data_IF_000276310435
#
_entry.id   IF_000276310435
#
_cell.length_a   1.000
_cell.length_b   1.000
_cell.length_c   1.000
_cell.angle_alpha   90.00
_cell.angle_beta   90.00
_cell.angle_gamma   90.00
#
_symmetry.space_group_name_H-M   'P 1'
#
loop_
_entity.id
_entity.type
_entity.pdbx_description
1 polymer ?
#
# COMPACT_ATOMS: atom_id res chain seq x y z
N UNK A 1 0.22 18.09 -20.27
CA UNK A 1 -0.10 17.29 -18.77
C UNK A 1 0.98 16.29 -18.25
N UNK A 2 2.06 16.50 -17.41
CA UNK A 2 2.81 15.90 -16.49
C UNK A 2 2.22 14.69 -15.50
N UNK A 3 2.48 14.06 -16.01
CA UNK A 3 1.77 12.76 -15.51
C UNK A 3 2.42 12.35 -14.56
N UNK A 4 2.40 12.62 -13.06
CA UNK A 4 3.29 12.68 -12.23
C UNK A 4 2.76 11.12 -11.90
N UNK A 5 3.84 10.32 -12.25
CA UNK A 5 4.63 9.02 -11.56
C UNK A 5 3.99 8.69 -10.11
N UNK A 6 3.05 7.49 -10.08
CA UNK A 6 2.62 7.15 -8.44
C UNK A 6 3.38 6.11 -8.26
N UNK A 7 3.37 5.87 -7.25
CA UNK A 7 3.30 4.20 -7.06
C UNK A 7 1.92 3.19 -7.26
N UNK A 8 2.06 2.34 -7.60
CA UNK A 8 1.19 1.21 -8.22
C UNK A 8 0.80 0.54 -6.82
N UNK A 9 1.53 0.72 -5.75
CA UNK A 9 1.18 -0.16 -4.25
C UNK A 9 0.50 0.65 -3.32
N UNK A 10 1.48 1.96 -3.35
CA UNK A 10 0.40 3.16 -2.35
C UNK A 10 0.53 4.41 -2.53
N UNK A 11 0.23 4.89 -3.80
CA UNK A 11 0.20 6.12 -4.37
C UNK A 11 1.17 7.33 -4.37
N UNK A 12 2.21 6.68 -3.90
CA UNK A 12 3.09 7.55 -3.74
C UNK A 12 3.68 8.54 -4.69
N UNK A 13 4.29 9.48 -4.93
CA UNK A 13 4.73 10.17 -6.19
C UNK A 13 5.86 9.18 -5.76
N UNK A 14 6.79 9.24 -7.54
CA UNK A 14 7.65 8.29 -8.02
C UNK A 14 8.68 9.16 -9.28
N UNK A 15 9.62 9.10 -8.87
CA UNK A 15 10.38 10.03 -10.40
C UNK A 15 10.52 8.98 -11.50
N UNK A 16 10.25 7.61 -11.52
CA UNK A 16 10.38 6.72 -12.22
C UNK A 16 10.34 4.83 -11.69
N UNK A 17 9.59 4.05 -12.47
CA UNK A 17 9.78 2.91 -12.54
C UNK A 17 7.96 2.79 -11.49
N UNK A 18 7.82 1.86 -11.35
CA UNK A 18 6.24 1.01 -10.85
C UNK A 18 6.00 1.40 -8.90
N UNK A 19 6.65 1.55 -8.64
CA UNK A 19 6.96 0.87 -7.06
C UNK A 19 8.04 1.78 -6.93
N UNK A 20 7.77 2.60 -5.46
CA UNK A 20 8.79 3.15 -4.67
C UNK A 20 9.65 2.52 -3.66
N UNK A 21 10.73 3.40 -3.27
CA UNK A 21 11.94 2.12 -2.45
C UNK A 21 11.31 1.74 -0.93
N UNK A 22 10.00 2.49 -0.41
CA UNK A 22 9.82 2.23 0.93
C UNK A 22 8.40 0.88 0.17
N UNK A 23 8.07 0.55 -0.98
CA UNK A 23 7.20 -0.77 -1.12
C UNK A 23 7.80 -1.85 -1.76
N UNK A 24 9.00 -1.30 -1.94
CA UNK A 24 10.00 -2.72 -3.04
C UNK A 24 10.96 -3.35 -1.39
N UNK A 25 11.21 -4.34 -1.86
CA UNK A 25 12.59 -4.90 -1.13
C UNK A 25 13.92 -4.83 -1.15
N UNK A 26 15.03 -5.51 -0.43
CA UNK A 26 16.34 -5.15 -0.80
C UNK A 26 16.95 -5.18 -2.31
N UNK A 27 16.09 -6.23 -3.39
CA UNK A 27 16.14 -6.39 -4.33
C UNK A 27 15.28 -5.43 -5.00
N UNK A 28 14.40 -4.62 -4.94
CA UNK A 28 13.64 -3.88 -5.64
C UNK A 28 12.45 -4.57 -6.32
N UNK A 29 11.88 -5.48 -5.32
CA UNK A 29 10.65 -6.63 -6.01
C UNK A 29 9.57 -5.86 -4.96
N UNK A 30 8.30 -5.71 -5.36
CA UNK A 30 7.31 -5.42 -4.53
C UNK A 30 7.16 -6.47 -3.45
N UNK A 31 6.88 -5.52 -1.79
CA UNK A 31 7.09 -6.18 -0.89
C UNK A 31 5.69 -7.51 -1.19
N UNK A 32 5.96 -8.45 -0.03
CA UNK A 32 4.45 -9.61 -0.52
C UNK A 32 3.59 -8.56 0.18
N UNK A 33 2.18 -9.09 -0.23
CA UNK A 33 1.35 -8.40 0.67
C UNK A 33 0.84 -8.46 2.15
N UNK A 34 0.96 -9.44 2.80
CA UNK A 34 0.75 -9.06 4.22
C UNK A 34 2.05 -8.42 4.58
N UNK A 35 2.84 -8.33 4.35
CA UNK A 35 4.28 -7.37 4.74
C UNK A 35 3.72 -6.01 3.92
N UNK A 36 2.89 -5.63 3.30
CA UNK A 36 2.43 -4.41 3.15
C UNK A 36 1.29 -3.94 3.90
N UNK A 37 0.20 -4.94 3.72
CA UNK A 37 -0.75 -5.11 4.69
C UNK A 37 -0.62 -4.51 6.08
N UNK A 38 0.56 -5.20 6.81
CA UNK A 38 1.00 -5.22 8.21
C UNK A 38 1.09 -3.74 8.14
N UNK A 39 2.12 -3.07 7.55
CA UNK A 39 2.93 -2.17 7.35
C UNK A 39 2.21 -0.64 7.52
N UNK A 40 1.00 -1.14 6.32
CA UNK A 40 -0.08 -0.12 6.28
C UNK A 40 -1.11 0.35 7.34
N UNK A 41 -1.38 -1.10 7.88
CA UNK A 41 -2.03 -1.47 8.90
C UNK A 41 -1.69 -0.66 10.34
N UNK A 42 -0.15 -0.59 10.46
CA UNK A 42 0.15 0.06 11.54
C UNK A 42 0.61 1.23 11.79
N UNK A 43 0.73 2.26 9.76
CA UNK A 43 0.67 3.06 10.19
C UNK A 43 -0.76 3.89 10.24
N UNK A 44 -1.56 3.00 9.86
CA UNK A 44 -3.28 3.65 9.75
C UNK A 44 -3.52 3.86 11.26
N UNK A 45 -3.16 2.77 11.84
CA UNK A 45 -3.14 2.89 13.33
C UNK A 45 -2.61 3.84 14.45
N UNK A 46 -1.55 4.11 13.61
CA UNK A 46 -0.73 5.31 14.15
C UNK A 46 -1.29 7.06 13.95
N UNK A 47 -1.50 6.58 12.88
CA UNK A 47 -2.42 8.46 11.95
C UNK A 47 -3.85 8.31 12.57
N UNK A 48 -4.70 7.28 13.28
CA UNK A 48 -5.76 7.25 13.82
C UNK A 48 -5.92 6.43 15.30
N UNK A 49 -5.39 6.95 16.24
CA UNK A 49 -5.09 5.78 17.22
C UNK A 49 -6.20 5.75 17.71
N UNK A 50 -7.66 6.84 17.81
CA UNK A 50 -8.99 6.39 18.00
C UNK A 50 -9.25 5.21 17.08
N UNK A 51 -9.04 4.12 16.01
CA UNK A 51 -9.55 3.30 15.36
C UNK A 51 -9.17 1.87 16.28
N UNK A 52 -9.99 1.38 15.94
CA UNK A 52 -9.59 0.07 16.02
C UNK A 52 -8.85 -1.01 15.50
N UNK A 53 -7.98 -1.69 15.74
CA UNK A 53 -7.42 -2.65 14.34
C UNK A 53 -7.74 -3.13 13.46
N UNK A 54 -8.88 -4.21 13.93
CA UNK A 54 -9.68 -4.23 12.46
C UNK A 54 -10.65 -3.19 12.47
N UNK A 55 -10.58 -1.78 12.37
CA UNK A 55 -11.36 -1.09 11.15
C UNK A 55 -10.06 -0.01 10.62
N UNK A 56 -8.71 -0.23 11.22
CA UNK A 56 -7.62 0.24 10.26
C UNK A 56 -7.15 -0.74 9.24
N UNK A 57 -7.32 -2.39 9.68
CA UNK A 57 -7.21 -3.51 9.19
C UNK A 57 -8.22 -3.35 7.60
N UNK A 58 -9.65 -3.23 7.93
CA UNK A 58 -10.98 -2.93 6.73
C UNK A 58 -10.42 -1.78 5.91
N UNK A 59 -9.96 -0.25 6.57
CA UNK A 59 -9.59 0.71 5.84
C UNK A 59 -8.45 0.29 5.10
N UNK A 60 -7.21 -0.52 5.31
CA UNK A 60 -6.18 -0.60 4.71
C UNK A 60 -6.18 -1.32 3.17
N UNK A 61 -7.89 -2.67 3.61
CA UNK A 61 -8.03 -3.17 2.79
C UNK A 61 -8.89 -2.74 1.70
N UNK A 62 -9.60 -1.50 1.64
CA UNK A 62 -10.35 -0.96 1.01
C UNK A 62 -9.44 0.20 0.45
N UNK A 63 -8.24 0.70 0.59
CA UNK A 63 -7.27 1.44 0.20
C UNK A 63 -6.27 0.76 -0.74
N UNK A 64 -6.03 -0.63 -0.49
CA UNK A 64 -5.29 -1.68 -1.06
C UNK A 64 -6.34 -2.00 -2.25
N UNK A 65 -7.37 -2.06 -2.34
CA UNK A 65 -7.86 -2.35 -3.52
C UNK A 65 -7.93 -1.20 -4.63
N UNK A 66 -8.25 -0.11 -4.21
CA UNK A 66 -8.03 0.77 -5.15
C UNK A 66 -6.18 1.03 -5.84
N UNK A 67 -5.17 0.57 -5.13
CA UNK A 67 -4.53 0.48 -5.79
C UNK A 67 -3.94 -0.71 -7.20
N UNK A 68 -3.74 -0.33 -8.43
CA UNK A 68 -2.66 -1.21 -9.52
C UNK A 68 -2.21 -2.84 -8.82
N UNK A 69 -1.26 -2.46 -8.31
CA UNK A 69 -0.82 -3.60 -7.80
C UNK A 69 -1.35 -4.70 -6.99
N UNK A 70 -2.47 -3.97 -6.56
CA UNK A 70 -3.40 -4.97 -5.35
C UNK A 70 -4.61 -5.56 -5.80
N UNK A 71 -5.32 -4.70 -7.02
CA UNK A 71 -6.48 -4.79 -7.13
C UNK A 71 -7.23 -5.89 -7.72
N UNK A 72 -6.25 -7.20 -7.78
CA UNK A 72 -6.40 -8.54 -8.18
C UNK A 72 -6.21 -9.62 -7.08
N UNK A 73 -5.42 -8.80 -6.04
CA UNK A 73 -5.03 -10.09 -5.46
C UNK A 73 -6.17 -10.97 -4.61
N UNK A 74 -5.72 -12.10 -4.52
CA UNK A 74 -6.69 -13.31 -3.90
C UNK A 74 -6.72 -13.00 -2.01
N UNK A 75 -5.90 -12.14 -1.31
CA UNK A 75 -6.19 -11.65 -0.60
C UNK A 75 -7.25 -10.66 0.13
N UNK A 76 -7.61 -10.14 -1.02
CA UNK A 76 -8.63 -8.69 -1.13
C UNK A 76 -10.17 -9.58 -1.72
N UNK A 77 -10.46 -10.33 -2.10
CA UNK A 77 -11.23 -10.77 -2.47
C UNK A 77 -12.52 -11.41 -1.05
#
# INVERSE_FOLDING_TARGET
MTTELTCESCSMPIESGRYCSNCTDANGNLQSFDERFERMTAWQQRSHPEQSRAEAEQATRTYMSTMPAWRNDPHLA
#
